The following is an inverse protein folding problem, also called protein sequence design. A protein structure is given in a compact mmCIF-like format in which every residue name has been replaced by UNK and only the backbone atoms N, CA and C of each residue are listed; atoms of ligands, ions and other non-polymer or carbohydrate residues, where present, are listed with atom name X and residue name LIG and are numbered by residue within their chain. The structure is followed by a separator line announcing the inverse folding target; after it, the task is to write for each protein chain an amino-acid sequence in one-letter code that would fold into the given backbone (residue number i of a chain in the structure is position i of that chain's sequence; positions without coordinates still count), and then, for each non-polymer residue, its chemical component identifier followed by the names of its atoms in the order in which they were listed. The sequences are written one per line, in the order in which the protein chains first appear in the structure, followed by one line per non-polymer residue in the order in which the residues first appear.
data_IF_677639523806
#
_entry.id   IF_677639523806
#
_cell.length_a   1.000
_cell.length_b   1.000
_cell.length_c   1.000
_cell.angle_alpha   90.00
_cell.angle_beta   90.00
_cell.angle_gamma   90.00
#
_symmetry.space_group_name_H-M   'P 1'
#
loop_
_entity.id
_entity.type
_entity.pdbx_description
1 polymer ?
#
# COMPACT_ATOMS: atom_id res chain seq x y z
N UNK A 1 -2.24 12.15 -19.82
CA UNK A 1 -2.05 12.18 -18.73
C UNK A 1 -3.25 10.83 -18.01
N UNK A 2 -2.70 9.84 -18.35
CA UNK A 2 -3.49 8.41 -17.85
C UNK A 2 -3.60 7.99 -16.06
N UNK A 3 -4.60 8.70 -15.75
CA UNK A 3 -4.99 8.69 -14.59
C UNK A 3 -5.26 7.69 -13.97
N UNK A 4 -5.21 6.30 -13.48
CA UNK A 4 -5.59 5.08 -12.99
C UNK A 4 -5.82 5.61 -11.27
N UNK A 5 -6.14 6.81 -11.13
CA UNK A 5 -6.05 7.07 -10.12
C UNK A 5 -8.04 7.50 -9.49
N UNK A 6 -8.23 8.20 -10.53
CA UNK A 6 -9.91 8.51 -10.08
C UNK A 6 -10.64 7.41 -10.38
N UNK A 7 -11.05 7.45 -9.19
CA UNK A 7 -12.26 5.94 -8.95
C UNK A 7 -11.42 4.91 -7.60
N UNK A 8 -10.12 5.22 -7.14
CA UNK A 8 -9.89 4.29 -5.92
C UNK A 8 -10.39 4.31 -4.92
N UNK A 9 -11.84 3.86 -4.15
CA UNK A 9 -12.14 3.80 -3.41
C UNK A 9 -11.56 3.26 -2.15
N UNK A 10 -10.26 3.19 -2.09
CA UNK A 10 -9.07 2.58 -1.09
C UNK A 10 -9.45 3.82 0.01
N UNK A 11 -9.50 5.11 -0.03
CA UNK A 11 -9.09 5.97 0.83
C UNK A 11 -10.50 5.80 1.35
N UNK A 12 -11.77 5.59 1.06
CA UNK A 12 -13.06 5.40 1.33
C UNK A 12 -13.53 4.34 2.45
N UNK A 13 -12.41 3.51 2.18
CA UNK A 13 -12.46 2.27 3.25
C UNK A 13 -11.46 2.32 4.44
N UNK A 14 -10.80 3.44 4.91
CA UNK A 14 -10.53 3.58 5.83
C UNK A 14 -11.42 4.05 6.78
N UNK A 15 -11.14 3.75 8.34
CA UNK A 15 -12.29 4.12 9.53
C UNK A 15 -12.07 6.10 9.44
N UNK A 16 -13.23 6.36 10.00
CA UNK A 16 -13.36 8.07 10.26
C UNK A 16 -12.27 8.25 11.04
N UNK A 17 -11.63 7.56 11.79
CA UNK A 17 -10.95 8.50 13.25
C UNK A 17 -9.28 7.84 12.25
N UNK A 18 -9.09 7.50 10.74
CA UNK A 18 -7.68 7.70 10.46
C UNK A 18 -6.75 8.55 10.47
N UNK A 19 -7.17 9.85 10.36
CA UNK A 19 -6.76 11.05 10.08
C UNK A 19 -6.50 11.76 11.55
N UNK A 20 -7.16 11.58 12.38
CA UNK A 20 -7.66 12.08 13.77
C UNK A 20 -6.57 11.44 14.75
N UNK A 21 -7.04 9.87 14.94
CA UNK A 21 -6.39 8.82 15.81
C UNK A 21 -5.04 8.41 15.43
N UNK A 22 -5.62 6.99 14.51
CA UNK A 22 -5.06 6.00 14.24
C UNK A 22 -3.75 6.49 13.84
N UNK A 23 -3.95 7.64 12.59
CA UNK A 23 -2.24 8.15 12.15
C UNK A 23 -1.69 8.60 13.18
N UNK A 24 -2.08 9.72 13.32
CA UNK A 24 -1.17 10.26 14.44
C UNK A 24 -0.69 9.55 15.50
N UNK A 25 -1.32 9.00 16.08
CA UNK A 25 -0.90 7.59 17.37
C UNK A 25 0.23 6.76 16.73
N UNK A 26 0.12 6.18 15.47
CA UNK A 26 1.43 5.51 14.76
C UNK A 26 2.84 6.32 14.09
N UNK A 27 2.06 7.36 14.04
CA UNK A 27 3.56 8.59 13.95
C UNK A 27 4.39 9.13 15.15
N UNK A 28 3.18 8.95 15.99
CA UNK A 28 4.02 9.21 17.63
C UNK A 28 4.66 7.92 17.77
N UNK A 29 3.90 6.87 18.11
CA UNK A 29 4.27 5.77 18.35
C UNK A 29 6.40 5.22 17.92
N UNK A 30 5.98 5.26 16.30
CA UNK A 30 6.84 5.07 15.70
C UNK A 30 8.04 6.21 15.59
N UNK A 31 8.07 7.18 16.59
CA UNK A 31 8.79 8.23 16.61
C UNK A 31 9.36 9.07 15.10
N UNK A 32 7.94 9.07 14.42
CA UNK A 32 8.44 9.84 13.42
C UNK A 32 9.49 8.88 12.55
N UNK A 33 9.83 7.87 12.86
CA UNK A 33 10.80 7.41 12.24
C UNK A 33 10.25 5.90 11.52
N UNK A 34 10.79 5.31 10.02
CA UNK A 34 10.38 4.53 9.65
C UNK A 34 10.61 3.01 9.62
N UNK A 35 9.39 2.41 10.19
CA UNK A 35 9.87 0.80 10.84
C UNK A 35 9.53 -0.38 9.47
N UNK A 36 10.36 0.34 8.13
CA UNK A 36 10.72 -0.69 7.13
C UNK A 36 11.58 -1.58 7.79
N UNK A 37 11.68 -2.96 7.51
CA UNK A 37 13.00 -3.70 7.59
C UNK A 37 13.21 -4.34 6.67
N UNK A 38 14.49 -4.31 6.13
CA UNK A 38 15.30 -5.11 5.35
C UNK A 38 16.39 -6.09 6.91
N UNK A 39 16.20 -7.38 6.36
CA UNK A 39 16.85 -8.69 7.29
C UNK A 39 17.08 -7.70 8.67
N UNK A 40 18.25 -7.12 8.47
CA UNK A 40 18.36 -6.74 10.49
C UNK A 40 17.94 -5.41 10.71
N UNK A 41 17.95 -4.86 9.59
CA UNK A 41 18.18 -3.25 9.28
C UNK A 41 16.88 -2.60 9.44
N UNK A 42 16.44 -1.23 10.77
CA UNK A 42 15.26 -0.90 10.07
C UNK A 42 15.90 0.69 9.55
N UNK A 43 15.18 1.13 8.19
CA UNK A 43 15.54 2.36 8.11
C UNK A 43 15.43 3.08 8.63
N UNK A 44 14.66 3.44 9.80
CA UNK A 44 14.97 4.91 10.85
C UNK A 44 14.74 6.37 9.63
N UNK A 45 14.69 6.34 8.84
CA UNK A 45 14.34 7.73 8.17
C UNK A 45 13.25 8.47 8.89
N UNK A 46 12.96 9.66 8.55
CA UNK A 46 11.71 10.42 8.81
C UNK A 46 10.07 9.96 8.19
N UNK A 47 9.68 9.42 8.99
CA UNK A 47 8.46 9.20 8.77
C UNK A 47 7.35 9.42 8.56
N UNK A 48 6.35 9.77 7.12
CA UNK A 48 5.39 11.03 7.39
C UNK A 48 3.94 10.24 6.82
N UNK A 49 4.18 8.42 6.26
CA UNK A 49 3.08 7.80 6.07
C UNK A 49 2.96 6.93 6.89
N UNK A 50 1.71 6.03 6.79
CA UNK A 50 1.39 4.94 7.89
C UNK A 50 0.53 4.15 6.78
N UNK A 51 1.16 2.99 6.69
CA UNK A 51 0.67 1.81 6.20
C UNK A 51 0.18 0.33 6.96
N UNK A 52 -0.32 -0.46 6.54
CA UNK A 52 -0.73 -1.88 7.10
C UNK A 52 0.66 -2.78 6.76
N UNK A 53 0.63 -3.35 7.94
CA UNK A 53 1.60 -4.61 7.99
C UNK A 53 1.43 -5.61 7.05
N UNK A 54 0.36 -5.76 7.70
CA UNK A 54 -0.56 -7.11 6.96
C UNK A 54 -2.02 -7.35 6.72
N UNK A 55 -3.55 -7.70 6.49
CA UNK A 55 -4.31 -7.05 6.43
C UNK A 55 -4.75 -5.73 6.12
N UNK A 56 -4.95 -5.53 5.17
CA UNK A 56 -5.59 -4.33 4.46
C UNK A 56 -6.76 -3.78 5.46
N UNK A 57 -7.43 -4.48 5.71
CA UNK A 57 -8.84 -4.29 6.48
C UNK A 57 -8.85 -3.83 7.97
N UNK A 58 -7.46 -4.49 8.37
CA UNK A 58 -7.49 -4.61 10.01
C UNK A 58 -6.37 -2.99 10.75
N UNK A 59 -7.30 -2.30 10.91
CA UNK A 59 -6.96 -0.92 10.91
C UNK A 59 -6.36 -0.53 12.95
N UNK A 60 -6.09 -2.27 13.72
CA UNK A 60 -5.71 -2.32 14.57
C UNK A 60 -3.90 -1.46 14.54
N UNK A 61 -3.81 -0.90 16.10
CA UNK A 61 -2.63 -0.35 15.71
C UNK A 61 -1.29 -0.88 15.87
N UNK A 62 -1.81 -2.43 16.36
CA UNK A 62 -0.95 -3.39 15.81
C UNK A 62 -0.03 -4.01 14.53
N UNK A 63 -0.96 -3.46 13.92
CA UNK A 63 -1.03 -3.92 11.81
C UNK A 63 -0.56 -2.79 11.25
N UNK A 64 -0.19 -1.85 12.03
CA UNK A 64 -0.23 -0.39 11.42
C UNK A 64 1.41 -0.18 11.50
N UNK A 65 1.98 0.69 10.71
CA UNK A 65 3.60 1.07 10.78
C UNK A 65 3.65 2.27 10.29
N UNK A 66 4.53 3.08 10.77
CA UNK A 66 4.83 4.43 10.07
C UNK A 66 6.31 4.14 8.78
N UNK A 67 6.07 4.89 7.84
CA UNK A 67 6.78 4.38 6.97
C UNK A 67 7.54 5.74 6.01
N UNK A 68 8.77 6.34 5.62
CA UNK A 68 9.33 7.04 4.69
C UNK A 68 8.57 7.15 3.53
N UNK A 69 8.45 7.80 2.39
CA UNK A 69 7.71 7.97 1.34
C UNK A 69 8.48 7.05 0.57
N UNK A 70 10.06 6.59 0.57
CA UNK A 70 10.33 5.93 -0.37
C UNK A 70 9.85 4.32 -0.03
N UNK A 71 10.06 3.84 1.03
CA UNK A 71 9.29 2.35 1.39
C UNK A 71 8.16 2.50 1.38
N UNK A 72 7.13 3.37 1.55
CA UNK A 72 5.73 3.42 1.34
C UNK A 72 5.59 3.17 -0.59
N UNK A 73 6.09 3.92 -1.44
CA UNK A 73 6.03 3.70 -2.29
C UNK A 73 6.69 2.38 -2.98
N UNK A 74 7.68 1.76 -2.35
CA UNK A 74 7.96 0.09 -2.93
C UNK A 74 6.78 -0.51 -2.16
N UNK A 75 6.12 0.11 -1.31
CA UNK A 75 5.06 -1.34 -0.45
C UNK A 75 3.51 -1.21 -1.57
N UNK A 76 3.38 -0.01 -1.78
CA UNK A 76 2.33 0.37 -2.95
C UNK A 76 2.57 0.27 -4.13
N UNK A 77 3.59 0.36 -4.64
CA UNK A 77 4.16 -0.68 -6.26
C UNK A 77 3.82 -2.00 -5.83
N UNK A 78 4.59 -3.09 -4.99
CA UNK A 78 4.78 -4.57 -4.85
C UNK A 78 2.91 -4.91 -4.57
N UNK A 79 2.04 -4.16 -4.11
CA UNK A 79 0.67 -4.89 -3.74
C UNK A 79 -0.02 -4.34 -4.72
N UNK A 80 0.03 -3.30 -5.94
CA UNK A 80 -0.34 -2.72 -6.86
C UNK A 80 -0.09 -4.02 -8.14
N UNK A 81 1.19 -4.15 -7.91
CA UNK A 81 2.08 -5.48 -8.98
C UNK A 81 0.86 -6.63 -8.57
N UNK A 82 1.09 -7.22 -7.27
CA UNK A 82 0.37 -8.22 -6.81
C UNK A 82 -0.98 -8.36 -7.07
N UNK A 83 -1.70 -6.79 -7.26
CA UNK A 83 -3.15 -7.28 -7.59
C UNK A 83 -3.21 -7.59 -9.24
N UNK A 84 -2.49 -6.35 -9.54
CA UNK A 84 -2.68 -6.40 -11.20
C UNK A 84 -2.52 -8.03 -11.92
N UNK A 85 -1.45 -9.02 -11.14
CA UNK A 85 -1.51 -10.50 -11.70
C UNK A 85 -2.34 -11.62 -10.81
N UNK A 86 -3.03 -10.89 -9.86
CA UNK A 86 -4.32 -11.66 -9.46
C UNK A 86 -5.49 -11.36 -10.59
N UNK A 87 -5.49 -9.96 -11.03
CA UNK A 87 -6.76 -9.96 -11.79
C UNK A 87 -6.48 -10.54 -13.22
N UNK A 88 -5.06 -10.84 -13.44
CA UNK A 88 -4.98 -11.20 -14.97
C UNK A 88 -6.28 -12.63 -15.10
N UNK A 89 -6.97 -12.42 -15.32
CA UNK A 89 -7.51 -13.30 -16.27
C UNK A 89 -6.94 -13.13 -18.04
N UNK A 90 -6.52 -14.46 -18.08
CA UNK A 90 -5.41 -14.86 -19.23
C UNK A 90 -6.63 -14.09 -20.32
N UNK A 91 -5.96 -12.83 -20.92
CA UNK A 91 -6.30 -12.29 -22.42
C UNK A 91 -6.24 -13.79 -23.20
N UNK A 92 -7.37 -13.91 -23.80
CA UNK A 92 -7.89 -15.55 -24.48
C UNK A 92 -6.77 -14.87 -25.75
N UNK A 93 -5.43 -15.95 -26.26
CA UNK A 93 -4.87 -15.51 -27.73
C UNK A 93 -6.15 -15.05 -28.60
N UNK A 94 -5.42 -14.14 -29.20
CA UNK A 94 -6.06 -13.29 -30.30
C UNK A 94 -6.18 -14.25 -31.54
N UNK A 95 -7.46 -14.71 -31.87
CA UNK A 95 -7.85 -15.61 -32.97
C UNK A 95 -7.57 -14.34 -34.46
N UNK A 96 -6.22 -15.00 -34.68
CA UNK A 96 -5.18 -14.36 -36.08
C UNK A 96 -6.67 -14.83 -37.51
N UNK A 97 -6.80 -13.63 -38.23
CA UNK A 97 -7.69 -13.77 -39.37
C UNK A 97 -6.96 -14.57 -40.33
N UNK A 98 -5.98 -15.42 -39.91
CA UNK A 98 -5.62 -16.08 -41.46
C UNK A 98 -5.73 -17.50 -41.41
N UNK A 99 -6.25 -17.96 -40.18
CA UNK A 99 -6.44 -19.92 -40.41
C UNK A 99 -8.11 -19.70 -41.05
N UNK A 100 -8.08 -20.10 -42.40
CA UNK A 100 -9.53 -20.52 -43.48
C UNK A 100 -8.85 -21.41 -43.86
#
# INVERSE_FOLDING_TARGET
MSGQWAGSNRRDELPADWYTVLRPAVLRRDEHRCRWREGRVVCGHHANQVDHIGDRHDHRLENLQALCAHHHGIKSSREGNAARWRERAQRPPERHPGLI
#
